data_IF_661775041820
#
_entry.id   IF_661775041820
#
_cell.length_a   1.000
_cell.length_b   1.000
_cell.length_c   1.000
_cell.angle_alpha   90.00
_cell.angle_beta   90.00
_cell.angle_gamma   90.00
#
_symmetry.space_group_name_H-M   'P 1'
#
loop_
_entity.id
_entity.type
_entity.pdbx_description
1 polymer ?
#
# COMPACT_ATOMS: atom_id res chain seq x y z
N UNK A 1 -5.83 -2.65 -3.08
CA UNK A 1 -5.85 -1.16 -4.16
C UNK A 1 -5.67 -0.15 -3.76
N UNK A 2 -5.90 0.20 -2.85
CA UNK A 2 -5.52 1.74 -2.11
C UNK A 2 -4.55 2.61 -2.52
N UNK A 3 -3.57 1.67 -2.40
CA UNK A 3 -2.00 2.16 -2.70
C UNK A 3 -1.60 2.53 -3.84
N UNK A 4 -1.99 2.05 -5.05
CA UNK A 4 -2.08 2.84 -6.08
C UNK A 4 -2.87 3.52 -6.81
N UNK A 5 -4.28 3.63 -6.13
CA UNK A 5 -4.78 5.00 -6.41
C UNK A 5 -4.41 6.36 -5.34
N UNK A 6 -4.26 5.94 -4.16
CA UNK A 6 -3.23 7.41 -3.45
C UNK A 6 -2.36 7.57 -3.92
N UNK A 7 -1.01 6.46 -4.47
CA UNK A 7 0.19 6.66 -5.04
C UNK A 7 -0.22 7.60 -6.76
N UNK A 8 -1.29 7.61 -7.66
CA UNK A 8 -1.69 8.32 -8.35
C UNK A 8 -2.05 9.26 -8.24
N UNK A 9 -2.87 9.82 -6.81
CA UNK A 9 -3.23 11.05 -7.01
C UNK A 9 -1.95 12.09 -6.28
N UNK A 10 -1.32 11.07 -5.33
CA UNK A 10 -0.12 12.03 -4.83
C UNK A 10 0.66 12.42 -6.23
N UNK A 11 0.74 11.67 -7.33
CA UNK A 11 1.69 12.28 -8.30
C UNK A 11 1.14 13.57 -9.07
N UNK A 12 -0.69 13.44 -9.26
CA UNK A 12 -1.08 14.30 -10.02
C UNK A 12 -1.37 15.40 -9.24
N UNK A 13 -1.35 15.86 -7.99
CA UNK A 13 -2.07 17.04 -7.04
C UNK A 13 -0.66 17.29 -6.42
N UNK A 14 0.26 16.59 -6.09
CA UNK A 14 1.61 17.50 -5.51
C UNK A 14 1.98 18.32 -6.28
N UNK A 15 2.46 19.17 -5.92
CA UNK A 15 3.32 20.24 -6.28
C UNK A 15 4.83 19.67 -7.15
N UNK A 16 5.14 18.67 -7.24
CA UNK A 16 6.54 18.03 -7.45
C UNK A 16 6.19 17.31 -8.64
N UNK A 17 7.26 17.78 -9.74
CA UNK A 17 6.86 16.82 -10.98
C UNK A 17 8.42 16.16 -10.91
N UNK A 18 8.96 14.94 -10.28
CA UNK A 18 9.78 14.10 -10.57
C UNK A 18 9.03 12.90 -10.95
N UNK A 19 9.78 12.10 -11.92
CA UNK A 19 9.32 10.71 -12.56
C UNK A 19 9.18 9.81 -11.32
N UNK A 20 8.00 8.96 -11.60
CA UNK A 20 7.75 8.18 -10.44
C UNK A 20 7.96 6.64 -11.23
N UNK A 21 8.80 5.83 -10.37
CA UNK A 21 8.89 4.40 -11.13
C UNK A 21 8.32 3.49 -10.52
N UNK A 22 6.84 2.51 -10.77
CA UNK A 22 5.77 2.14 -10.13
C UNK A 22 5.97 0.05 -10.76
N UNK A 23 6.26 -0.43 -10.05
CA UNK A 23 6.44 -1.56 -10.17
C UNK A 23 5.25 -2.36 -10.32
N UNK A 24 3.86 -2.20 -11.56
CA UNK A 24 2.56 -2.78 -11.43
C UNK A 24 2.46 -4.04 -11.56
N UNK A 25 1.84 -4.39 -10.29
CA UNK A 25 1.45 -6.38 -10.26
C UNK A 25 0.67 -6.90 -11.04
N UNK A 26 0.57 -7.79 -11.98
CA UNK A 26 0.00 -8.66 -12.58
C UNK A 26 -0.65 -9.90 -12.14
N UNK A 27 -0.19 -10.26 -11.03
CA UNK A 27 -0.97 -11.50 -10.56
C UNK A 27 -2.30 -10.70 -9.12
N UNK A 28 -1.72 -9.63 -8.89
CA UNK A 28 -2.46 -9.26 -7.51
C UNK A 28 -3.40 -8.57 -8.39
N UNK A 29 -3.89 -8.09 -9.65
CA UNK A 29 -5.23 -8.07 -10.23
C UNK A 29 -6.23 -8.83 -10.21
N UNK A 30 -6.35 -10.07 -9.83
CA UNK A 30 -7.42 -10.85 -9.74
C UNK A 30 -7.18 -11.51 -8.27
N UNK A 31 -6.03 -11.43 -7.34
CA UNK A 31 -6.27 -11.96 -6.29
C UNK A 31 -7.04 -11.67 -4.83
N UNK A 32 -7.56 -12.34 -4.77
CA UNK A 32 -9.01 -12.52 -3.60
C UNK A 32 -8.56 -11.88 -2.74
N UNK A 33 -7.39 -11.53 -1.77
CA UNK A 33 -6.84 -10.84 -0.89
C UNK A 33 -6.44 -9.60 -1.28
N UNK A 34 -6.28 -8.89 -2.45
CA UNK A 34 -5.82 -7.66 -3.01
C UNK A 34 -7.13 -6.90 -3.12
N UNK A 35 -8.16 -6.50 -2.52
CA UNK A 35 -9.22 -5.96 -2.10
C UNK A 35 -8.77 -4.76 -1.26
N UNK A 36 -9.64 -3.35 -1.72
CA UNK A 36 -9.67 -1.96 -0.64
C UNK A 36 -11.03 -1.73 -0.49
N UNK A 37 -11.42 -1.79 1.24
CA UNK A 37 -12.72 -0.70 1.46
C UNK A 37 -12.67 0.74 0.79
N UNK A 38 -13.93 0.49 0.67
CA UNK A 38 -14.07 2.55 -0.19
C UNK A 38 -13.66 3.30 1.21
N UNK A 39 -13.61 3.28 2.47
CA UNK A 39 -12.88 3.93 3.56
C UNK A 39 -11.58 4.22 3.23
N UNK A 40 -10.54 3.04 3.17
CA UNK A 40 -9.43 3.17 2.50
C UNK A 40 -9.49 4.16 1.60
N UNK A 41 -10.35 4.57 0.70
CA UNK A 41 -9.83 5.02 -0.41
C UNK A 41 -10.33 6.43 -0.96
N UNK A 42 -11.38 6.70 0.55
CA UNK A 42 -11.91 8.03 0.60
C UNK A 42 -10.76 9.13 2.47
N UNK A 43 -10.63 8.10 3.01
CA UNK A 43 -9.75 8.82 4.10
C UNK A 43 -8.41 8.29 4.24
N UNK A 44 -8.61 7.21 3.63
CA UNK A 44 -7.10 6.74 3.56
C UNK A 44 -5.77 7.23 2.76
N UNK A 45 -4.65 7.38 3.23
CA UNK A 45 -3.44 7.43 2.49
C UNK A 45 -2.72 6.97 1.97
N UNK A 46 -1.64 7.33 0.95
CA UNK A 46 -0.19 6.92 0.65
C UNK A 46 0.38 6.35 1.97
N UNK A 47 0.63 5.23 2.28
CA UNK A 47 1.96 4.76 3.23
C UNK A 47 3.03 3.84 2.30
N UNK A 48 3.87 4.95 3.10
CA UNK A 48 5.23 4.78 2.59
C UNK A 48 6.07 3.12 2.66
N UNK A 49 4.89 2.51 3.81
CA UNK A 49 5.29 1.36 4.87
C UNK A 49 4.47 0.71 5.56
N UNK A 50 3.72 -0.65 5.00
CA UNK A 50 2.54 -0.67 5.95
C UNK A 50 3.10 -1.53 6.86
N UNK A 51 2.43 -1.35 8.10
CA UNK A 51 2.80 -2.71 9.46
C UNK A 51 2.16 -3.94 9.11
N UNK A 52 1.98 -4.68 9.87
CA UNK A 52 1.56 -5.33 10.11
C UNK A 52 0.46 -5.45 10.59
N UNK A 53 -0.78 -6.43 9.55
CA UNK A 53 -2.22 -6.37 9.54
C UNK A 53 -2.93 -7.07 10.89
N UNK A 54 -2.28 -8.26 10.91
CA UNK A 54 -2.77 -9.16 11.79
C UNK A 54 -2.38 -8.82 13.57
N UNK A 55 -3.60 -8.97 14.47
CA UNK A 55 -3.07 -8.71 15.87
C UNK A 55 -2.29 -9.58 16.58
N UNK A 56 -0.95 -9.04 16.42
CA UNK A 56 0.21 -9.86 17.01
C UNK A 56 0.88 -9.42 18.32
N UNK A 57 1.27 -10.16 19.33
CA UNK A 57 2.18 -9.58 20.07
C UNK A 57 3.16 -9.23 19.82
N UNK A 58 3.64 -7.68 19.98
CA UNK A 58 5.17 -7.34 19.23
C UNK A 58 6.26 -7.69 20.44
N UNK A 59 5.90 -7.90 21.45
CA UNK A 59 6.93 -8.54 22.53
C UNK A 59 7.30 -10.26 22.19
N UNK A 60 6.26 -10.84 21.71
CA UNK A 60 6.80 -12.17 21.54
C UNK A 60 7.27 -12.54 20.20
N UNK A 61 7.30 -11.15 19.22
CA UNK A 61 8.03 -11.34 17.49
C UNK A 61 8.99 -11.50 17.83
N UNK A 62 9.97 -12.61 17.35
CA UNK A 62 11.55 -12.87 17.37
C UNK A 62 11.80 -12.25 16.10
N UNK A 63 11.45 -12.13 14.62
CA UNK A 63 11.64 -12.02 13.64
C UNK A 63 10.80 -11.41 12.71
N UNK A 64 11.28 -10.49 12.14
CA UNK A 64 10.55 -9.55 11.30
C UNK A 64 10.60 -9.68 9.44
N UNK A 65 9.90 -9.61 8.76
CA UNK A 65 10.24 -9.91 7.50
C UNK A 65 9.73 -8.80 6.56
N UNK A 66 10.90 -8.02 6.03
CA UNK A 66 10.43 -7.13 5.09
C UNK A 66 10.14 -7.56 3.59
N UNK A 67 9.27 -7.25 2.84
CA UNK A 67 9.03 -7.75 1.90
C UNK A 67 8.68 -6.13 0.72
N UNK A 68 8.59 -6.27 -0.45
CA UNK A 68 7.86 -5.38 -1.43
C UNK A 68 6.80 -6.07 -2.46
N UNK A 69 5.68 -6.06 -3.00
CA UNK A 69 5.06 -6.80 -3.88
C UNK A 69 4.29 -5.74 -5.05
#
# INVERSE_FOLDING_TARGET
PAQVYHMLRRQALRGMRRPLVVMSPKSLLRHPLAISSLDELANGTFLPAIGEIDDLDPKAVKRVVLCSG
#
